data_IF_152255992821
#
_entry.id   IF_152255992821
#
_cell.length_a   1.000
_cell.length_b   1.000
_cell.length_c   1.000
_cell.angle_alpha   90.00
_cell.angle_beta   90.00
_cell.angle_gamma   90.00
#
_symmetry.space_group_name_H-M   'P 1'
#
loop_
_entity.id
_entity.type
_entity.pdbx_description
1 polymer ?
#
# COMPACT_ATOMS: atom_id res chain seq x y z
N UNK A 1 20.41 -2.17 26.90
CA UNK A 1 20.42 -1.39 25.79
C UNK A 1 20.04 -1.96 24.53
N UNK A 2 18.44 -1.53 24.52
CA UNK A 2 17.36 -2.37 23.63
C UNK A 2 17.24 -2.22 22.35
N UNK A 3 17.87 -2.54 21.32
CA UNK A 3 18.25 -2.51 19.86
C UNK A 3 16.69 -1.68 19.71
N UNK A 4 16.41 -1.19 19.31
CA UNK A 4 15.32 -0.88 18.14
C UNK A 4 15.64 -1.50 16.89
N UNK A 5 14.44 -2.41 16.89
CA UNK A 5 14.38 -3.19 15.85
C UNK A 5 13.79 -2.27 14.31
N UNK A 6 14.63 -2.51 13.31
CA UNK A 6 14.64 -1.81 12.06
C UNK A 6 12.93 -2.29 11.53
N UNK A 7 12.40 -1.85 11.17
CA UNK A 7 10.83 -1.87 10.73
C UNK A 7 10.76 -1.30 8.93
N UNK A 8 10.04 -1.74 8.24
CA UNK A 8 9.93 -1.44 6.70
C UNK A 8 7.92 -1.75 6.93
N UNK A 9 7.46 -0.63 6.54
CA UNK A 9 5.58 -0.77 6.33
C UNK A 9 6.03 0.07 5.27
N UNK A 10 4.72 -0.79 4.37
CA UNK A 10 4.58 0.09 2.96
C UNK A 10 2.53 0.26 3.37
N UNK A 11 2.15 1.10 2.88
CA UNK A 11 1.08 2.04 2.94
C UNK A 11 0.45 2.23 2.03
N UNK A 12 -0.77 1.75 1.07
CA UNK A 12 -1.13 1.59 0.19
C UNK A 12 -2.10 3.22 0.36
N UNK A 13 -2.06 4.17 -0.79
CA UNK A 13 -2.32 5.20 -0.79
C UNK A 13 -3.92 5.49 -1.64
N UNK A 14 -5.08 5.18 -1.08
CA UNK A 14 -6.10 4.60 -1.79
C UNK A 14 -6.92 6.49 -2.46
N UNK A 15 -8.06 6.73 -2.56
CA UNK A 15 -8.81 7.69 -2.95
C UNK A 15 -9.51 7.54 -1.59
N UNK A 16 -9.79 9.18 -1.44
CA UNK A 16 -10.17 9.40 -0.50
C UNK A 16 -11.61 10.36 -0.88
N UNK A 17 -10.75 11.56 -1.15
CA UNK A 17 -11.70 12.37 -2.49
C UNK A 17 -11.70 12.26 -3.53
N UNK A 18 -12.84 12.31 -4.10
CA UNK A 18 -12.52 12.62 -5.71
C UNK A 18 -12.66 13.88 -6.51
N UNK A 19 -12.23 13.64 -7.91
CA UNK A 19 -11.88 15.25 -8.59
C UNK A 19 -10.55 14.97 -8.83
N UNK A 20 -9.92 14.66 -7.99
CA UNK A 20 -8.00 14.86 -7.91
C UNK A 20 -7.55 14.18 -8.96
N UNK A 21 -8.07 13.26 -9.45
CA UNK A 21 -7.61 12.31 -10.86
C UNK A 21 -7.54 12.80 -12.42
N UNK A 22 -6.35 12.94 -12.96
CA UNK A 22 -6.37 13.12 -14.43
C UNK A 22 -7.43 12.75 -15.36
N UNK A 23 -7.33 10.81 -15.59
CA UNK A 23 -7.78 10.07 -16.36
C UNK A 23 -8.20 9.01 -15.19
N UNK A 24 -7.72 8.62 -14.55
CA UNK A 24 -7.58 7.78 -13.83
C UNK A 24 -7.83 7.85 -12.29
N UNK A 25 -7.98 7.03 -11.50
CA UNK A 25 -8.61 7.14 -10.02
C UNK A 25 -6.85 7.57 -9.77
N UNK A 26 -6.42 8.53 -9.19
CA UNK A 26 -5.10 8.51 -8.31
C UNK A 26 -4.86 7.50 -7.13
N UNK A 27 -3.59 7.75 -7.30
CA UNK A 27 -3.30 6.68 -6.18
C UNK A 27 -1.49 6.10 -6.18
N UNK A 28 -1.06 5.53 -4.86
CA UNK A 28 0.33 5.97 -4.28
C UNK A 28 0.50 4.52 -3.38
N UNK A 29 1.70 5.16 -3.12
CA UNK A 29 2.20 4.19 -1.83
C UNK A 29 2.78 5.12 -0.93
N UNK A 30 2.90 4.43 0.13
CA UNK A 30 3.97 5.46 1.28
C UNK A 30 4.94 4.14 1.95
N UNK A 31 6.13 4.52 2.30
CA UNK A 31 7.44 3.33 2.33
C UNK A 31 7.64 3.84 3.85
N UNK A 32 7.58 3.64 4.80
CA UNK A 32 7.92 4.17 6.24
C UNK A 32 9.04 3.15 6.30
N UNK A 33 10.58 3.66 6.81
CA UNK A 33 11.60 2.56 6.81
C UNK A 33 12.26 3.42 8.99
N UNK A 34 11.85 2.44 9.09
CA UNK A 34 12.92 2.97 10.63
C UNK A 34 13.98 2.03 11.13
N UNK A 35 15.09 2.93 11.58
CA UNK A 35 16.47 2.07 12.08
C UNK A 35 16.23 3.16 13.47
N UNK A 36 17.31 2.75 14.30
CA UNK A 36 17.22 2.86 15.86
C UNK A 36 17.82 4.90 15.42
N UNK A 37 17.92 5.30 14.10
CA UNK A 37 18.39 6.84 13.87
C UNK A 37 17.40 7.72 13.65
N UNK A 38 15.78 7.06 13.35
CA UNK A 38 14.71 8.22 13.04
C UNK A 38 14.03 6.44 11.70
N UNK A 39 13.01 7.99 11.10
CA UNK A 39 12.27 7.55 9.84
C UNK A 39 12.27 8.20 8.87
N UNK A 40 12.81 7.31 8.16
CA UNK A 40 12.38 7.69 6.29
C UNK A 40 11.20 7.32 6.13
N UNK A 41 10.44 8.55 5.23
CA UNK A 41 9.56 8.82 4.28
C UNK A 41 9.79 8.60 3.09
N UNK A 42 9.21 7.73 2.26
CA UNK A 42 8.92 7.84 0.62
C UNK A 42 7.66 7.80 0.05
N UNK A 43 7.45 8.67 -0.86
CA UNK A 43 6.35 9.24 -1.37
C UNK A 43 5.89 8.62 -2.53
N UNK A 44 5.03 7.79 -3.39
CA UNK A 44 5.03 7.53 -5.07
C UNK A 44 3.65 7.81 -5.14
N UNK A 45 3.19 9.11 -6.41
CA UNK A 45 2.11 9.01 -6.06
C UNK A 45 1.54 9.22 -7.53
N UNK A 46 0.45 8.17 -8.66
CA UNK A 46 0.42 8.15 -9.95
C UNK A 46 -1.19 9.48 -10.37
N UNK A 47 -1.12 9.16 -11.22
CA UNK A 47 -2.61 10.04 -11.76
C UNK A 47 -3.49 11.00 -10.97
N UNK A 48 -2.35 11.92 -10.33
CA UNK A 48 -3.09 12.82 -9.03
C UNK A 48 -3.06 14.22 -10.59
N UNK A 49 -3.95 14.53 -10.53
CA UNK A 49 -3.77 16.52 -11.01
C UNK A 49 -2.82 17.17 -10.46
N UNK A 50 -2.42 17.92 -10.92
CA UNK A 50 -1.81 19.20 -10.57
C UNK A 50 -3.05 20.16 -9.91
N UNK A 51 -2.62 20.86 -8.90
CA UNK A 51 -3.70 21.76 -7.91
C UNK A 51 -3.14 22.77 -8.46
N UNK A 52 -4.07 23.63 -7.88
CA UNK A 52 -3.49 25.06 -7.73
C UNK A 52 -2.50 25.93 -6.87
N UNK A 53 -2.65 24.67 -6.05
CA UNK A 53 -1.74 25.12 -4.69
C UNK A 53 -0.79 23.77 -4.59
N UNK A 54 0.27 23.35 -3.80
CA UNK A 54 1.02 21.87 -3.91
C UNK A 54 0.06 21.29 -2.53
N UNK A 55 0.17 19.81 -2.90
CA UNK A 55 -0.40 19.17 -1.88
C UNK A 55 0.83 19.00 -0.58
N UNK A 56 -0.35 18.61 0.66
CA UNK A 56 0.98 18.52 2.18
C UNK A 56 0.74 16.90 1.86
N UNK A 57 2.20 16.29 2.24
CA UNK A 57 2.13 15.17 3.07
C UNK A 57 1.44 15.02 4.83
N UNK A 58 0.79 15.05 5.26
CA UNK A 58 0.38 14.41 6.69
C UNK A 58 0.51 13.49 7.14
N UNK A 59 1.39 13.00 8.45
CA UNK A 59 0.84 11.77 9.18
C UNK A 59 -0.14 12.18 10.41
N UNK A 60 -0.83 11.23 10.47
CA UNK A 60 -1.86 11.34 11.75
C UNK A 60 -1.79 10.35 12.77
N UNK A 61 -1.20 10.36 14.01
CA UNK A 61 -0.89 9.63 15.08
C UNK A 61 -1.76 9.45 16.12
N UNK A 62 -1.32 8.61 17.29
CA UNK A 62 -1.73 8.32 18.40
C UNK A 62 -0.22 9.36 19.75
N UNK A 63 -1.09 10.28 20.13
CA UNK A 63 0.11 10.83 21.12
C UNK A 63 -0.66 11.08 21.70
N UNK A 64 -0.91 9.77 22.97
CA UNK A 64 -1.05 9.60 24.48
C UNK A 64 -2.36 10.25 24.97
N UNK A 65 -2.63 11.30 24.89
CA UNK A 65 -3.49 12.57 25.20
C UNK A 65 -4.28 12.64 23.89
N UNK A 66 -4.02 12.89 23.02
CA UNK A 66 -4.63 14.00 22.18
C UNK A 66 -4.50 12.75 20.57
N UNK A 67 -4.69 13.18 19.34
CA UNK A 67 -4.40 12.97 17.57
C UNK A 67 -3.38 14.26 17.39
N UNK A 68 -2.05 13.31 17.17
CA UNK A 68 -0.72 14.40 16.52
C UNK A 68 -1.07 14.20 15.43
N UNK A 69 -0.90 15.56 14.57
CA UNK A 69 -0.89 16.51 13.39
C UNK A 69 0.53 16.63 12.79
N UNK A 70 0.95 16.16 11.87
CA UNK A 70 2.67 16.63 11.42
C UNK A 70 2.40 16.78 10.08
N UNK A 71 2.77 17.83 9.99
CA UNK A 71 3.13 18.24 8.14
C UNK A 71 4.35 17.91 7.71
N UNK A 72 5.00 16.92 7.17
CA UNK A 72 6.26 16.26 6.64
C UNK A 72 6.59 17.22 6.00
N UNK A 73 5.93 17.34 4.73
CA UNK A 73 5.99 18.56 3.65
C UNK A 73 5.68 18.24 2.73
N UNK A 74 5.42 19.32 1.34
CA UNK A 74 4.78 19.56 0.14
C UNK A 74 5.28 18.16 -1.21
N UNK A 75 4.25 18.25 -1.86
CA UNK A 75 4.31 17.41 -3.08
C UNK A 75 4.78 18.53 -4.28
N UNK A 76 5.15 18.38 -5.41
CA UNK A 76 5.12 18.50 -6.40
C UNK A 76 4.70 17.63 -7.03
N UNK A 77 3.64 18.18 -8.12
CA UNK A 77 2.91 17.18 -9.38
C UNK A 77 3.56 17.63 -10.44
N UNK A 78 4.32 16.61 -11.49
CA UNK A 78 4.40 16.82 -12.50
C UNK A 78 4.26 15.83 -13.42
N UNK A 79 3.09 16.16 -14.25
CA UNK A 79 2.90 15.55 -15.67
C UNK A 79 1.92 14.17 -14.87
N UNK A 80 1.49 14.60 -13.30
CA UNK A 80 0.50 13.29 -13.11
C UNK A 80 1.39 12.41 -11.87
N UNK A 81 2.56 12.80 -11.84
CA UNK A 81 3.53 12.28 -10.97
C UNK A 81 3.82 13.09 -9.63
N UNK A 82 3.73 12.18 -8.45
CA UNK A 82 4.40 12.65 -7.41
C UNK A 82 5.03 12.01 -6.67
N UNK A 83 6.65 13.11 -6.59
CA UNK A 83 7.96 11.65 -5.13
C UNK A 83 8.21 12.42 -4.43
N UNK A 84 7.92 11.94 -2.92
CA UNK A 84 8.43 12.66 -1.97
C UNK A 84 9.88 11.83 -1.30
N UNK A 85 10.56 12.43 -0.76
CA UNK A 85 11.51 11.97 0.32
C UNK A 85 12.10 12.75 1.60
N UNK A 86 11.81 11.88 2.70
CA UNK A 86 12.22 12.74 4.12
C UNK A 86 12.72 12.24 4.88
N UNK A 87 14.00 11.99 5.92
CA UNK A 87 14.26 11.49 7.27
C UNK A 87 13.74 12.46 8.02
N UNK A 88 13.33 11.88 8.93
CA UNK A 88 13.17 12.56 10.63
C UNK A 88 13.70 11.83 11.54
N UNK A 89 15.22 12.74 12.28
CA UNK A 89 15.99 12.22 13.04
C UNK A 89 15.14 11.56 14.09
N UNK A 90 15.62 10.87 15.04
CA UNK A 90 15.38 10.56 16.16
C UNK A 90 15.02 11.68 17.41
N UNK A 91 15.69 12.97 17.33
CA UNK A 91 15.23 14.02 17.98
C UNK A 91 14.10 14.81 17.92
N UNK A 92 13.76 14.91 16.09
CA UNK A 92 12.26 15.15 15.47
C UNK A 92 11.07 14.19 16.09
N UNK A 93 11.99 12.94 16.20
CA UNK A 93 10.49 11.73 16.01
C UNK A 93 10.19 11.80 17.82
N UNK A 94 11.08 12.02 18.67
CA UNK A 94 11.38 11.96 20.29
C UNK A 94 10.16 13.40 20.64
N UNK A 95 10.78 14.51 20.11
CA UNK A 95 9.91 15.58 20.74
C UNK A 95 8.38 15.70 20.07
N UNK A 96 8.10 15.48 18.60
CA UNK A 96 6.55 15.45 18.33
C UNK A 96 6.15 13.76 18.92
N UNK A 97 6.90 12.97 20.04
CA UNK A 97 6.24 11.75 20.30
C UNK A 97 5.73 10.61 19.37
N UNK A 98 6.53 11.22 17.97
CA UNK A 98 5.68 10.02 17.01
C UNK A 98 6.32 8.54 17.27
N UNK A 99 5.83 7.33 17.02
CA UNK A 99 5.96 6.23 17.17
C UNK A 99 5.28 5.64 16.05
N UNK A 100 6.22 4.72 15.31
CA UNK A 100 5.80 4.27 13.99
C UNK A 100 4.61 3.50 14.60
N UNK A 101 4.17 2.75 15.33
CA UNK A 101 3.47 1.40 15.14
C UNK A 101 2.10 2.19 16.13
N UNK A 102 2.60 3.72 16.59
CA UNK A 102 1.19 4.59 16.79
C UNK A 102 0.92 5.42 15.41
N UNK A 103 1.35 5.82 14.03
CA UNK A 103 0.94 6.54 13.24
C UNK A 103 -0.34 5.15 12.53
N UNK A 104 -1.83 6.29 12.44
CA UNK A 104 -2.72 5.87 12.13
C UNK A 104 -3.10 6.18 10.75
N UNK A 105 -3.01 7.51 9.64
CA UNK A 105 -3.14 7.60 8.97
C UNK A 105 -1.79 8.51 8.09
N UNK A 106 -1.82 8.69 6.93
CA UNK A 106 -0.67 9.21 5.77
C UNK A 106 -2.03 9.64 5.06
N UNK A 107 -2.22 11.36 4.93
CA UNK A 107 -2.78 11.72 4.13
C UNK A 107 -2.01 12.71 2.81
N UNK A 108 -2.53 12.81 2.11
CA UNK A 108 -2.56 13.76 0.96
C UNK A 108 -3.13 14.62 0.42
N UNK A 109 -2.95 15.96 1.46
CA UNK A 109 -3.93 17.02 1.53
C UNK A 109 -3.77 18.13 0.24
N UNK A 110 -4.91 18.68 -0.29
CA UNK A 110 -4.66 20.18 -0.59
C UNK A 110 -5.29 21.29 0.47
N UNK A 111 -4.47 21.99 1.20
CA UNK A 111 -5.09 23.25 2.12
C UNK A 111 -5.34 24.07 1.84
N UNK A 112 -6.61 24.58 2.07
CA UNK A 112 -7.18 26.29 1.98
C UNK A 112 -7.70 26.36 2.78
N UNK A 113 -7.78 27.99 3.24
CA UNK A 113 -7.91 28.74 4.08
C UNK A 113 -8.91 27.86 5.23
N UNK A 114 -10.39 27.81 4.54
CA UNK A 114 -11.28 27.32 5.66
C UNK A 114 -11.82 26.12 4.65
N UNK A 115 -10.80 24.82 3.89
CA UNK A 115 -11.86 23.80 3.71
C UNK A 115 -10.14 23.26 2.97
N UNK A 116 -10.46 21.90 3.74
CA UNK A 116 -9.20 20.51 3.30
C UNK A 116 -9.38 19.81 2.44
N UNK A 117 -9.21 19.19 1.35
CA UNK A 117 -9.10 18.45 0.63
C UNK A 117 -8.03 17.38 1.08
N UNK A 118 -8.71 16.20 1.01
CA UNK A 118 -7.84 14.80 1.05
C UNK A 118 -7.89 14.16 0.10
N UNK A 119 -7.33 13.97 -1.09
CA UNK A 119 -7.32 13.50 -2.16
C UNK A 119 -6.64 11.67 -2.12
N UNK A 120 -5.98 11.40 -1.04
CA UNK A 120 -5.53 10.53 -0.87
C UNK A 120 -5.60 10.01 0.92
N UNK A 121 -5.43 8.72 1.05
CA UNK A 121 -5.30 8.24 2.55
C UNK A 121 -4.73 7.16 2.41
N UNK A 122 -3.46 7.07 3.34
CA UNK A 122 -3.05 5.85 3.61
C UNK A 122 -3.59 5.60 4.92
N UNK A 123 -4.31 4.16 5.04
CA UNK A 123 -4.58 3.62 6.48
C UNK A 123 -3.42 2.74 6.56
N UNK A 124 -2.79 2.81 8.12
CA UNK A 124 -1.50 2.07 8.57
C UNK A 124 -2.31 1.05 9.40
N UNK A 125 -3.52 0.98 10.07
CA UNK A 125 -3.73 -0.27 10.88
C UNK A 125 -5.40 -0.66 9.82
N UNK A 126 -5.42 -1.73 9.46
CA UNK A 126 -6.18 -2.29 8.82
C UNK A 126 -7.84 -2.02 9.86
N UNK A 127 -7.50 -2.18 11.16
CA UNK A 127 -9.21 -2.20 11.60
C UNK A 127 -9.96 -0.83 12.14
N UNK A 128 -8.85 0.37 11.39
CA UNK A 128 -8.80 1.86 11.71
C UNK A 128 -9.89 2.51 10.40
N UNK A 129 -10.76 2.67 10.17
CA UNK A 129 -11.86 3.21 9.38
C UNK A 129 -11.43 4.47 9.22
N UNK A 130 -11.37 5.54 8.11
CA UNK A 130 -11.76 6.58 8.00
C UNK A 130 -11.88 7.32 9.00
N UNK A 131 -11.71 8.26 9.72
CA UNK A 131 -12.57 9.06 10.76
C UNK A 131 -12.73 10.56 10.17
N UNK A 132 -13.52 10.88 10.18
CA UNK A 132 -14.03 12.15 9.31
C UNK A 132 -13.57 13.75 10.79
N UNK A 133 -13.58 13.33 11.95
CA UNK A 133 -13.00 14.24 12.81
C UNK A 133 -11.52 14.62 12.72
N UNK A 134 -10.99 13.92 12.01
CA UNK A 134 -9.66 14.16 11.50
C UNK A 134 -9.98 15.52 10.75
N UNK A 135 -10.34 15.15 9.86
CA UNK A 135 -10.43 16.16 8.63
C UNK A 135 -11.11 17.90 9.20
N UNK A 136 -11.63 17.59 9.91
CA UNK A 136 -12.41 18.69 10.89
C UNK A 136 -11.03 19.69 11.54
N UNK A 137 -10.28 18.16 12.51
CA UNK A 137 -9.17 18.82 13.35
C UNK A 137 -8.31 19.83 12.43
N UNK A 138 -7.85 19.12 11.07
CA UNK A 138 -7.41 19.75 10.22
C UNK A 138 -7.46 21.44 9.96
N UNK A 139 -9.03 21.80 9.77
CA UNK A 139 -9.55 23.07 9.81
C UNK A 139 -9.26 23.83 10.81
N UNK A 140 -9.73 23.01 12.40
CA UNK A 140 -9.36 23.75 13.41
C UNK A 140 -8.22 24.53 13.50
N UNK A 141 -7.19 23.77 13.47
CA UNK A 141 -5.88 23.95 14.35
C UNK A 141 -5.24 25.46 13.46
N UNK A 142 -5.82 25.95 11.92
CA UNK A 142 -5.40 27.03 11.24
C UNK A 142 -6.29 28.16 11.73
N UNK A 143 -7.11 28.13 12.16
CA UNK A 143 -7.91 29.14 13.30
C UNK A 143 -7.44 29.30 14.61
N UNK A 144 -6.20 28.48 15.15
CA UNK A 144 -6.09 28.87 16.91
C UNK A 144 -4.69 29.39 17.02
N UNK A 145 -4.40 29.70 15.47
CA UNK A 145 -3.29 31.08 15.82
C UNK A 145 -4.29 32.29 15.01
N UNK A 146 -4.81 32.48 14.53
CA UNK A 146 -5.72 33.73 14.85
C UNK A 146 -6.91 34.07 15.18
N UNK A 147 -7.22 34.08 16.70
CA UNK A 147 -8.07 34.74 17.06
C UNK A 147 -7.76 34.63 19.07
N UNK A 148 -7.13 35.48 19.71
CA UNK A 148 -7.19 35.91 21.06
C UNK A 148 -8.39 37.19 20.66
N UNK A 149 -9.39 36.76 21.68
CA UNK A 149 -10.12 37.75 21.92
C UNK A 149 -11.59 37.95 20.87
N UNK A 150 -12.88 37.32 21.22
CA UNK A 150 -13.76 38.06 22.46
C UNK A 150 -14.68 37.00 22.72
N UNK A 151 -15.74 37.09 23.87
CA UNK A 151 -16.49 36.14 24.03
C UNK A 151 -17.77 35.76 23.92
N UNK A 152 -18.49 35.02 23.43
CA UNK A 152 -20.20 34.83 24.06
C UNK A 152 -21.26 35.83 23.74
N UNK A 153 -22.75 35.57 23.55
CA UNK A 153 -23.17 34.32 23.90
C UNK A 153 -24.49 34.20 22.97
N UNK A 154 -24.41 32.61 22.85
CA UNK A 154 -25.83 31.84 22.74
C UNK A 154 -26.87 31.85 21.79
N UNK A 155 -27.59 31.13 20.38
CA UNK A 155 -28.61 30.77 20.69
C UNK A 155 -29.11 29.20 20.38
N UNK A 156 -29.72 28.22 21.00
CA UNK A 156 -30.20 27.13 21.01
C UNK A 156 -31.20 26.44 19.75
N UNK A 157 -31.13 25.39 19.99
CA UNK A 157 -31.95 24.47 18.60
C UNK A 157 -31.58 23.83 17.50
N UNK A 158 -31.93 22.70 17.00
CA UNK A 158 -32.40 21.63 17.54
C UNK A 158 -31.88 20.07 16.82
N UNK A 159 -32.32 18.83 17.22
CA UNK A 159 -32.05 17.75 16.73
C UNK A 159 -33.16 17.25 15.56
N UNK A 160 -32.48 16.20 14.92
CA UNK A 160 -33.11 15.03 14.75
C UNK A 160 -32.23 14.25 14.53
N UNK A 161 -32.22 12.61 15.17
CA UNK A 161 -32.43 12.16 15.38
C UNK A 161 -33.09 10.42 14.15
N UNK A 162 -31.71 9.89 14.20
CA UNK A 162 -31.74 8.47 13.67
C UNK A 162 -32.91 7.62 12.44
N UNK A 163 -31.82 7.09 12.07
CA UNK A 163 -31.79 5.49 11.71
C UNK A 163 -30.75 5.21 11.58
N UNK A 164 -30.24 3.85 12.55
CA UNK A 164 -29.44 3.15 12.48
C UNK A 164 -30.01 1.97 11.54
N UNK A 165 -29.17 1.54 10.57
CA UNK A 165 -29.24 0.25 10.00
C UNK A 165 -28.14 -0.05 10.27
N UNK A 166 -28.33 -1.71 11.60
CA UNK A 166 -27.34 -2.58 11.65
C UNK A 166 -27.01 -3.17 10.09
N UNK A 167 -25.80 -3.80 10.08
CA UNK A 167 -25.16 -4.25 9.22
C UNK A 167 -24.34 -5.35 10.20
N UNK A 168 -24.40 -6.46 11.30
CA UNK A 168 -23.51 -7.24 11.44
C UNK A 168 -23.07 -8.66 10.54
N UNK A 169 -21.53 -8.56 9.90
CA UNK A 169 -20.72 -9.34 9.58
C UNK A 169 -20.99 -9.66 7.94
N UNK A 170 -19.15 -9.29 7.94
CA UNK A 170 -18.60 -10.52 7.47
C UNK A 170 -17.23 -9.91 7.09
N UNK A 171 -15.91 -10.32 7.51
CA UNK A 171 -14.67 -10.17 7.22
C UNK A 171 -14.08 -10.32 6.03
N UNK A 172 -13.36 -10.01 5.50
CA UNK A 172 -12.83 -10.22 3.91
C UNK A 172 -11.92 -11.67 4.65
N UNK A 173 -12.40 -12.69 4.55
CA UNK A 173 -11.75 -13.92 4.11
C UNK A 173 -11.43 -13.87 2.80
N UNK A 174 -9.72 -14.24 2.56
CA UNK A 174 -9.19 -14.33 1.63
C UNK A 174 -9.72 -16.02 1.11
N UNK A 175 -10.52 -16.12 0.24
CA UNK A 175 -10.75 -17.43 -0.03
C UNK A 175 -9.47 -18.00 -0.74
N UNK A 176 -8.40 -18.98 -0.59
CA UNK A 176 -7.72 -19.46 -1.34
C UNK A 176 -7.76 -20.61 -1.71
N UNK A 177 -8.93 -20.92 -1.45
CA UNK A 177 -9.47 -22.27 -2.15
C UNK A 177 -10.07 -21.76 -3.37
N UNK A 178 -10.93 -20.80 -3.52
CA UNK A 178 -11.60 -20.12 -4.67
C UNK A 178 -10.66 -19.53 -5.44
N UNK A 179 -9.72 -19.41 -4.86
CA UNK A 179 -8.69 -18.54 -5.95
C UNK A 179 -7.70 -19.31 -7.07
N UNK A 180 -7.70 -20.52 -5.93
CA UNK A 180 -6.94 -21.50 -6.70
C UNK A 180 -7.48 -22.26 -7.71
N UNK A 181 -8.71 -22.38 -7.36
CA UNK A 181 -9.79 -23.19 -8.37
C UNK A 181 -9.80 -22.39 -10.07
N UNK A 182 -10.19 -20.62 -9.71
CA UNK A 182 -10.26 -19.88 -10.44
C UNK A 182 -9.25 -19.82 -11.46
N UNK A 183 -7.79 -19.80 -10.98
CA UNK A 183 -6.23 -19.99 -11.48
C UNK A 183 -6.43 -21.15 -12.50
N UNK A 184 -6.91 -22.24 -11.91
CA UNK A 184 -6.48 -23.93 -12.67
C UNK A 184 -7.38 -23.32 -13.84
N UNK A 185 -8.80 -23.01 -13.75
CA UNK A 185 -9.76 -22.78 -14.77
C UNK A 185 -9.27 -21.27 -15.79
N UNK A 186 -8.48 -20.59 -14.93
CA UNK A 186 -7.93 -19.67 -16.21
C UNK A 186 -6.39 -19.56 -16.74
N UNK A 187 -5.78 -20.63 -16.41
CA UNK A 187 -4.28 -20.70 -16.74
C UNK A 187 -3.49 -22.45 -16.98
N UNK A 188 -2.76 -22.26 -17.73
CA UNK A 188 -2.38 -23.56 -18.06
C UNK A 188 -1.32 -24.55 -16.40
N UNK A 189 -1.59 -24.93 -16.28
CA UNK A 189 -0.39 -25.40 -15.34
C UNK A 189 1.03 -26.29 -15.93
N UNK A 190 1.53 -25.33 -15.19
CA UNK A 190 3.30 -25.58 -15.71
C UNK A 190 4.37 -26.10 -14.69
N UNK A 191 5.35 -26.43 -14.73
CA UNK A 191 6.55 -26.94 -14.07
C UNK A 191 7.12 -26.66 -14.38
N UNK A 192 7.68 -24.86 -14.00
CA UNK A 192 9.39 -24.21 -13.88
C UNK A 192 10.53 -24.28 -13.87
N UNK A 193 10.47 -25.77 -12.57
CA UNK A 193 11.67 -25.98 -11.82
C UNK A 193 11.94 -27.18 -12.36
N UNK A 194 13.09 -28.05 -12.20
CA UNK A 194 13.53 -29.20 -12.62
C UNK A 194 13.12 -30.36 -11.22
N UNK A 195 13.14 -29.48 -10.51
CA UNK A 195 12.84 -30.46 -9.40
C UNK A 195 11.23 -29.80 -8.64
N UNK A 196 10.18 -30.59 -9.29
CA UNK A 196 9.06 -30.16 -8.85
C UNK A 196 8.13 -30.51 -7.63
N UNK A 197 8.59 -29.86 -6.14
CA UNK A 197 8.32 -30.24 -5.26
C UNK A 197 6.47 -30.02 -4.85
N UNK A 198 6.06 -31.10 -3.96
CA UNK A 198 4.60 -31.43 -3.77
C UNK A 198 4.13 -29.80 -3.06
N UNK A 199 4.85 -29.18 -2.64
CA UNK A 199 4.20 -28.29 -1.58
C UNK A 199 4.43 -26.71 -2.57
N UNK A 200 4.61 -27.18 -4.29
CA UNK A 200 4.35 -26.06 -5.03
C UNK A 200 3.07 -26.24 -6.22
N UNK A 201 2.51 -25.61 -6.62
CA UNK A 201 1.36 -25.19 -7.94
C UNK A 201 1.68 -23.89 -8.10
N UNK A 202 1.68 -24.01 -10.01
CA UNK A 202 2.24 -23.24 -10.51
C UNK A 202 1.48 -23.19 -12.04
N UNK A 203 1.33 -21.80 -12.55
CA UNK A 203 0.07 -21.37 -13.32
C UNK A 203 0.86 -20.59 -13.95
N UNK A 204 1.05 -20.55 -15.63
CA UNK A 204 1.83 -19.53 -16.59
C UNK A 204 0.47 -18.97 -16.66
N UNK A 205 1.07 -17.38 -16.39
CA UNK A 205 0.02 -16.57 -16.80
C UNK A 205 0.42 -15.43 -17.54
N UNK A 206 -0.34 -15.21 -19.09
CA UNK A 206 0.01 -14.47 -20.17
C UNK A 206 -0.65 -13.38 -19.93
N UNK A 207 -2.20 -13.48 -19.31
CA UNK A 207 -2.33 -12.29 -19.06
C UNK A 207 -3.27 -11.63 -17.64
N UNK A 208 -2.10 -10.45 -17.51
CA UNK A 208 -1.68 -9.84 -15.80
C UNK A 208 -3.30 -8.92 -15.71
N UNK A 209 -4.21 -8.89 -16.48
CA UNK A 209 -5.57 -8.60 -15.94
C UNK A 209 -6.15 -9.29 -15.36
N UNK A 210 -6.20 -10.18 -15.93
CA UNK A 210 -7.18 -11.51 -15.75
C UNK A 210 -6.80 -11.82 -14.37
N UNK A 211 -5.48 -11.83 -14.40
CA UNK A 211 -4.49 -12.27 -12.94
C UNK A 211 -4.82 -11.40 -12.04
N UNK A 212 -4.80 -10.14 -12.21
CA UNK A 212 -5.22 -8.49 -11.47
C UNK A 212 -6.36 -9.00 -10.83
N UNK A 213 -7.46 -8.87 -11.75
CA UNK A 213 -9.11 -9.37 -11.57
C UNK A 213 -9.39 -10.22 -10.78
N UNK A 214 -8.65 -11.68 -10.78
CA UNK A 214 -8.60 -12.78 -10.18
C UNK A 214 -8.29 -12.79 -8.46
N UNK A 215 -7.15 -12.17 -8.28
CA UNK A 215 -6.56 -11.76 -7.13
C UNK A 215 -7.73 -10.83 -6.18
N UNK A 216 -8.32 -9.77 -7.03
CA UNK A 216 -9.12 -8.66 -6.55
C UNK A 216 -10.41 -9.11 -5.89
N UNK A 217 -10.90 -10.16 -6.62
CA UNK A 217 -12.23 -11.09 -6.36
C UNK A 217 -12.10 -11.79 -5.62
N UNK A 218 -10.96 -12.46 -4.70
CA UNK A 218 -10.61 -13.02 -4.12
C UNK A 218 -9.88 -12.31 -2.59
N UNK A 219 -9.99 -11.34 -2.58
CA UNK A 219 -9.86 -10.58 -1.50
C UNK A 219 -8.10 -10.21 -1.75
N UNK A 220 -7.24 -10.66 -2.46
CA UNK A 220 -5.84 -10.26 -2.43
C UNK A 220 -5.49 -9.07 -3.64
N UNK A 221 -5.79 -7.89 -2.86
CA UNK A 221 -4.87 -7.15 -3.74
C UNK A 221 -3.49 -6.87 -3.94
N UNK A 222 -2.85 -7.43 -5.07
CA UNK A 222 -1.58 -6.89 -5.40
C UNK A 222 -1.58 -6.42 -6.86
N UNK A 223 -1.09 -4.92 -6.47
CA UNK A 223 -1.19 -3.77 -7.57
C UNK A 223 0.23 -4.30 -8.72
N UNK A 224 -0.31 -5.48 -9.98
CA UNK A 224 0.71 -6.34 -10.68
C UNK A 224 1.09 -4.96 -12.08
N UNK A 225 0.26 -4.22 -12.23
CA UNK A 225 0.75 -3.27 -13.18
C UNK A 225 1.59 -2.19 -12.54
N UNK A 226 1.44 -2.23 -11.54
CA UNK A 226 2.18 -0.92 -10.51
C UNK A 226 3.62 -0.97 -10.45
N UNK A 227 4.19 -2.19 -11.05
CA UNK A 227 5.76 -2.30 -11.01
C UNK A 227 6.20 -2.97 -12.36
N UNK A 228 6.80 -1.92 -13.58
CA UNK A 228 7.38 -1.78 -14.58
C UNK A 228 8.06 -3.39 -14.76
N UNK A 229 8.84 -3.55 -13.75
CA UNK A 229 9.25 -4.70 -13.99
C UNK A 229 8.81 -5.95 -14.22
N UNK A 230 7.38 -5.71 -13.40
CA UNK A 230 6.76 -7.40 -13.66
C UNK A 230 6.01 -7.22 -15.38
N UNK A 231 5.81 -5.96 -15.98
CA UNK A 231 5.38 -5.84 -17.40
C UNK A 231 6.60 -6.15 -18.19
N UNK A 232 7.62 -5.87 -18.02
CA UNK A 232 8.81 -6.23 -18.76
C UNK A 232 9.08 -7.36 -18.70
N UNK A 233 8.94 -8.26 -17.87
CA UNK A 233 9.26 -9.88 -17.83
C UNK A 233 8.13 -10.44 -18.37
N UNK A 234 6.87 -9.99 -18.02
CA UNK A 234 5.82 -10.36 -19.08
C UNK A 234 5.86 -10.31 -20.75
N UNK A 235 6.32 -8.96 -20.63
CA UNK A 235 6.26 -8.42 -22.40
C UNK A 235 7.31 -9.18 -23.25
N UNK A 236 8.66 -9.19 -22.06
CA UNK A 236 9.81 -9.93 -22.70
C UNK A 236 9.96 -11.40 -23.15
N UNK A 237 9.33 -12.27 -22.08
CA UNK A 237 9.07 -13.50 -22.09
C UNK A 237 7.23 -14.22 -22.07
N UNK A 238 6.74 -13.33 -22.70
CA UNK A 238 5.27 -13.52 -22.69
C UNK A 238 4.92 -14.34 -21.55
N UNK A 239 4.79 -14.42 -20.30
CA UNK A 239 4.42 -15.27 -19.15
C UNK A 239 4.98 -14.70 -18.01
N UNK A 240 4.30 -14.98 -16.61
CA UNK A 240 4.55 -15.05 -15.76
C UNK A 240 4.51 -16.13 -14.77
N UNK A 241 5.09 -16.29 -13.93
CA UNK A 241 4.25 -17.70 -12.83
C UNK A 241 3.41 -16.98 -11.66
N UNK A 242 2.27 -17.73 -11.73
CA UNK A 242 1.14 -17.43 -10.90
C UNK A 242 1.47 -19.20 -9.78
N UNK A 243 1.79 -18.96 -8.37
CA UNK A 243 1.60 -19.91 -7.55
C UNK A 243 1.04 -20.17 -6.45
N UNK A 244 1.18 -21.62 -5.53
CA UNK A 244 0.64 -21.31 -4.41
C UNK A 244 2.04 -22.30 -3.59
N UNK A 245 2.56 -21.65 -2.54
CA UNK A 245 3.11 -22.56 -1.77
C UNK A 245 2.59 -22.78 -0.56
N UNK A 246 2.11 -24.37 0.08
CA UNK A 246 1.36 -24.85 1.24
C UNK A 246 2.23 -25.54 2.08
N UNK A 247 2.40 -25.70 3.64
CA UNK A 247 3.22 -26.05 4.06
C UNK A 247 2.61 -26.83 5.18
N UNK A 248 2.29 -28.03 5.49
CA UNK A 248 1.20 -28.41 6.31
C UNK A 248 2.42 -28.32 7.18
N UNK A 249 3.28 -27.85 8.06
CA UNK A 249 4.09 -28.38 8.90
C UNK A 249 3.84 -26.63 10.05
N UNK A 250 3.60 -25.90 9.32
CA UNK A 250 3.84 -24.12 9.62
C UNK A 250 2.05 -23.28 9.55
N UNK A 251 1.31 -24.52 8.94
CA UNK A 251 0.12 -23.38 8.08
C UNK A 251 0.33 -22.34 7.48
N UNK A 252 1.73 -22.19 6.59
CA UNK A 252 1.72 -21.16 5.88
C UNK A 252 1.01 -21.39 4.74
N UNK A 253 0.32 -20.32 4.09
CA UNK A 253 -0.61 -20.46 3.09
C UNK A 253 -0.13 -19.11 1.94
N UNK A 254 0.86 -19.37 1.40
CA UNK A 254 1.46 -18.78 0.52
C UNK A 254 1.43 -18.17 -0.74
N UNK A 255 0.67 -16.98 -1.55
CA UNK A 255 0.36 -16.77 -3.49
C UNK A 255 1.98 -16.63 -3.43
N UNK A 256 2.30 -17.30 -4.37
CA UNK A 256 4.05 -16.75 -5.14
C UNK A 256 3.83 -16.04 -6.72
N UNK A 257 4.34 -14.97 -7.05
CA UNK A 257 4.48 -14.31 -8.43
C UNK A 257 6.39 -14.50 -8.46
N UNK A 258 6.03 -15.05 -10.12
CA UNK A 258 7.61 -15.54 -10.62
C UNK A 258 7.37 -14.40 -11.56
N UNK A 259 8.78 -13.55 -11.56
CA UNK A 259 8.79 -12.60 -12.78
C UNK A 259 9.83 -13.12 -13.25
N UNK A 260 9.97 -13.87 -14.86
CA UNK A 260 10.85 -14.10 -15.75
C UNK A 260 11.68 -12.83 -15.83
N UNK A 261 13.14 -13.60 -15.25
CA UNK A 261 14.29 -12.79 -15.77
C UNK A 261 15.68 -13.23 -16.48
N UNK A 262 16.48 -12.41 -16.97
CA UNK A 262 17.64 -12.91 -17.84
C UNK A 262 18.54 -13.67 -16.84
N UNK A 263 19.30 -13.00 -15.47
CA UNK A 263 19.86 -13.68 -14.52
C UNK A 263 19.14 -12.78 -13.31
N UNK A 264 20.20 -13.14 -12.37
CA UNK A 264 19.96 -12.60 -11.04
C UNK A 264 20.55 -11.09 -10.68
N UNK A 265 20.42 -9.97 -11.98
CA UNK A 265 20.91 -8.63 -11.51
C UNK A 265 19.65 -8.02 -12.73
N UNK A 266 18.89 -8.96 -13.55
CA UNK A 266 17.99 -8.01 -14.39
C UNK A 266 16.99 -8.15 -14.00
N UNK A 267 15.70 -7.25 -14.08
CA UNK A 267 14.57 -7.49 -13.77
C UNK A 267 13.87 -7.28 -12.53
N UNK A 268 14.34 -7.15 -11.40
CA UNK A 268 14.33 -7.86 -10.30
C UNK A 268 13.04 -6.77 -9.48
N UNK A 269 11.80 -7.31 -9.21
CA UNK A 269 10.49 -6.41 -9.09
C UNK A 269 10.65 -6.13 -7.88
N UNK A 270 11.37 -6.70 -6.80
CA UNK A 270 11.10 -5.95 -5.59
C UNK A 270 13.13 -5.89 -4.97
N UNK A 271 12.78 -4.67 -4.31
CA UNK A 271 14.59 -5.11 -3.80
C UNK A 271 15.15 -5.90 -2.94
N UNK A 272 14.29 -6.27 -2.22
CA UNK A 272 14.65 -7.00 -0.52
C UNK A 272 14.04 -8.05 -0.17
N UNK A 273 12.93 -8.74 -1.22
CA UNK A 273 11.52 -9.37 -1.26
C UNK A 273 11.67 -10.43 -2.49
N UNK A 274 12.50 -10.45 -3.30
CA UNK A 274 12.31 -11.22 -4.26
C UNK A 274 13.47 -12.31 -3.89
N UNK A 275 13.23 -13.54 -4.03
CA UNK A 275 13.94 -14.83 -4.51
C UNK A 275 14.37 -15.06 -5.67
N UNK A 276 15.74 -14.90 -5.95
CA UNK A 276 16.13 -16.00 -7.57
C UNK A 276 15.98 -17.43 -7.58
N UNK A 277 15.38 -17.81 -8.18
CA UNK A 277 15.31 -19.18 -8.54
C UNK A 277 15.63 -19.48 -10.28
N UNK A 278 17.29 -20.48 -10.11
CA UNK A 278 17.04 -20.11 -11.65
C UNK A 278 16.84 -21.79 -11.75
N UNK A 279 16.14 -21.62 -13.51
CA UNK A 279 15.47 -22.68 -14.29
C UNK A 279 16.80 -23.31 -16.10
N UNK A 280 16.35 -24.39 -15.57
CA UNK A 280 16.86 -24.68 -17.12
C UNK A 280 16.03 -24.49 -18.02
N UNK A 281 15.37 -24.12 -18.48
CA UNK A 281 14.22 -23.93 -19.88
C UNK A 281 14.87 -23.53 -21.15
N UNK A 282 14.99 -24.14 -22.29
CA UNK A 282 15.40 -23.96 -23.34
C UNK A 282 14.09 -22.77 -24.02
N UNK A 283 13.15 -23.11 -24.00
CA UNK A 283 11.56 -22.72 -24.94
C UNK A 283 11.51 -20.95 -24.39
N UNK A 284 12.16 -20.22 -23.21
CA UNK A 284 11.86 -19.15 -22.70
C UNK A 284 13.06 -18.18 -23.71
N UNK A 285 13.48 -18.68 -24.34
CA UNK A 285 15.13 -17.84 -24.87
C UNK A 285 15.97 -17.61 -24.06
N UNK A 286 16.69 -16.65 -24.45
CA UNK A 286 17.69 -16.01 -23.29
C UNK A 286 16.93 -15.85 -21.36
N UNK A 287 16.18 -16.31 -21.18
CA UNK A 287 15.43 -16.44 -19.51
C UNK A 287 16.23 -17.81 -19.12
N UNK A 288 17.07 -16.97 -17.71
CA UNK A 288 17.46 -18.36 -17.06
C UNK A 288 16.95 -18.61 -15.66
N UNK A 289 15.62 -17.92 -15.19
CA UNK A 289 15.02 -17.71 -13.70
C UNK A 289 13.99 -17.57 -13.42
N UNK A 290 13.41 -17.32 -12.24
CA UNK A 290 12.12 -16.45 -12.10
C UNK A 290 12.72 -15.37 -10.85
N UNK A 291 12.42 -14.31 -10.44
CA UNK A 291 12.43 -13.91 -9.36
C UNK A 291 11.25 -13.87 -8.39
N UNK A 292 10.90 -14.70 -7.58
CA UNK A 292 9.66 -15.38 -6.95
C UNK A 292 9.51 -14.21 -5.84
N UNK A 293 8.58 -13.57 -5.59
CA UNK A 293 7.76 -12.72 -4.44
C UNK A 293 6.70 -13.81 -3.80
N UNK A 294 6.69 -13.93 -2.37
CA UNK A 294 5.61 -14.60 -1.52
C UNK A 294 4.85 -13.33 -1.35
N UNK A 295 3.87 -13.57 -1.18
CA UNK A 295 2.52 -12.76 -0.36
C UNK A 295 2.23 -13.49 0.14
N UNK A 296 1.64 -13.52 1.84
CA UNK A 296 0.92 -14.29 2.49
C UNK A 296 -0.47 -14.21 2.62
N UNK A 297 -0.95 -14.82 2.35
CA UNK A 297 -2.72 -14.92 1.91
C UNK A 297 -3.34 -14.38 3.26
N UNK A 298 -3.14 -14.84 4.81
CA UNK A 298 -4.04 -14.08 5.64
C UNK A 298 -3.98 -12.40 5.80
N UNK A 299 -2.28 -12.02 5.15
CA UNK A 299 -2.39 -10.66 5.52
C UNK A 299 -1.87 -10.18 4.59
N UNK A 300 -1.33 -10.29 3.15
CA UNK A 300 -1.33 -9.73 2.03
C UNK A 300 -0.15 -9.42 1.92
N UNK A 301 0.46 -9.69 3.08
CA UNK A 301 2.27 -8.59 3.67
C UNK A 301 3.13 -9.72 2.68
N UNK A 302 4.15 -8.74 1.85
CA UNK A 302 4.94 -9.68 1.34
C UNK A 302 6.02 -10.08 2.34
N UNK A 303 6.56 -11.23 1.67
CA UNK A 303 7.60 -12.48 2.56
C UNK A 303 8.33 -12.44 1.99
N UNK A 304 9.86 -13.08 2.98
CA UNK A 304 10.70 -13.03 2.23
C UNK A 304 11.15 -14.51 2.51
#
# INVERSE_FOLDING_TARGET
MERLESFRKYIILEQLDSGFGMQRTPGGFVRLEGNGEGIGISVQIKYIKEGTQPYTIIIIYDNDEELGIFRVGTLQVISGVASYRKFLDHATITSLNIKPERIKYILIASEHQDRVFIPLIGICKKEVPWDEVVRQRLIRKDKVVQKSQEKKPDIEEEKPSQVEEDYDRDLPYVNDIELENKLKESFEKMDPFSNPRHDYFWYRVNDIAKLSNLLYSCGVNIPLFANPRILVGLFKYRHLLAGFYRSDINDLNYFVLGVPAKDETDGKPFEKICLWVPTQNSEFGDMTGYWLVYINLKNGEFVR
#
